data_IF_064082557795
#
_entry.id   IF_064082557795
#
_cell.length_a   1.000
_cell.length_b   1.000
_cell.length_c   1.000
_cell.angle_alpha   90.00
_cell.angle_beta   90.00
_cell.angle_gamma   90.00
#
_symmetry.space_group_name_H-M   'P 1'
#
loop_
_entity.id
_entity.type
_entity.pdbx_description
1 polymer ?
#
# COMPACT_ATOMS: atom_id res chain seq x y z
N UNK A 1 14.78 -1.79 10.87
CA UNK A 1 15.80 -0.60 10.49
C UNK A 1 15.53 0.51 11.64
N UNK A 2 15.94 0.95 12.72
CA UNK A 2 15.05 2.30 13.70
C UNK A 2 14.59 3.51 12.75
N UNK A 3 13.50 3.77 13.23
CA UNK A 3 12.92 5.21 12.78
C UNK A 3 14.00 6.11 11.94
N UNK A 4 14.85 6.67 13.09
CA UNK A 4 15.65 7.96 12.69
C UNK A 4 16.57 7.62 11.66
N UNK A 5 17.37 6.26 11.78
CA UNK A 5 17.98 5.61 10.90
C UNK A 5 17.16 5.28 9.42
N UNK A 6 16.26 5.35 9.15
CA UNK A 6 15.05 5.14 8.17
C UNK A 6 15.36 6.16 7.10
N UNK A 7 15.07 7.56 8.43
CA UNK A 7 14.82 9.03 7.57
C UNK A 7 15.94 9.22 6.98
N UNK A 8 17.24 9.13 7.55
CA UNK A 8 18.79 9.52 6.91
C UNK A 8 18.81 8.83 5.34
N UNK A 9 18.27 7.63 5.77
CA UNK A 9 18.02 6.97 4.41
C UNK A 9 17.53 7.53 3.23
N UNK A 10 16.03 8.16 3.37
CA UNK A 10 14.97 8.49 2.41
C UNK A 10 15.91 10.09 2.29
N UNK A 11 16.61 10.99 3.41
CA UNK A 11 17.13 12.17 2.91
C UNK A 11 18.37 11.89 1.74
N UNK A 12 18.98 11.37 2.11
CA UNK A 12 19.92 10.90 0.93
C UNK A 12 19.23 10.54 -0.51
N UNK A 13 18.37 9.52 -0.36
CA UNK A 13 17.57 9.35 -1.88
C UNK A 13 17.51 10.73 -1.89
N UNK A 14 17.15 11.66 -1.76
CA UNK A 14 16.58 12.81 -2.45
C UNK A 14 17.99 13.76 -2.99
N UNK A 15 19.05 13.82 -2.27
CA UNK A 15 19.64 14.01 -3.04
C UNK A 15 20.53 13.37 -4.25
N UNK A 16 20.57 12.16 -3.79
CA UNK A 16 21.01 11.26 -5.45
C UNK A 16 19.65 11.17 -6.78
N UNK A 17 18.48 11.77 -6.01
CA UNK A 17 17.30 11.61 -7.24
C UNK A 17 17.10 10.48 -6.78
N UNK A 18 16.87 9.46 -6.03
CA UNK A 18 16.46 7.86 -5.81
C UNK A 18 15.22 8.07 -5.05
N UNK A 19 14.18 7.48 -4.99
CA UNK A 19 12.92 6.78 -5.37
C UNK A 19 13.03 6.40 -3.84
N UNK A 20 12.36 6.53 -2.50
CA UNK A 20 12.43 5.78 -1.56
C UNK A 20 11.30 5.79 -0.85
N UNK A 21 11.14 4.01 -0.30
CA UNK A 21 10.03 3.79 0.20
C UNK A 21 10.23 2.34 1.36
N UNK A 22 9.90 2.99 2.53
CA UNK A 22 9.92 2.14 3.87
C UNK A 22 8.73 1.06 3.83
N UNK A 23 8.70 -0.06 3.47
CA UNK A 23 7.80 -0.98 3.86
C UNK A 23 7.50 -1.90 4.92
N UNK A 24 6.76 -2.65 5.26
CA UNK A 24 6.70 -3.16 6.81
C UNK A 24 5.75 -2.46 8.30
N UNK A 25 5.86 -2.94 9.42
CA UNK A 25 5.12 -2.31 10.59
C UNK A 25 6.01 -1.62 11.34
N UNK A 26 5.88 -0.90 12.31
CA UNK A 26 6.78 -0.43 13.58
C UNK A 26 8.14 -0.53 13.45
N UNK A 27 9.31 -1.60 14.34
CA UNK A 27 10.04 -1.83 14.04
C UNK A 27 10.93 -2.68 13.10
N UNK A 28 10.19 -3.26 12.73
CA UNK A 28 10.53 -4.48 11.12
C UNK A 28 10.21 -3.60 10.10
N UNK A 29 9.82 -2.28 10.15
CA UNK A 29 10.08 -1.66 8.80
C UNK A 29 10.98 -1.45 8.12
N UNK A 30 11.50 -1.48 6.77
CA UNK A 30 12.73 -1.08 6.30
C UNK A 30 12.75 -0.24 4.82
N UNK A 31 13.56 -0.26 4.49
CA UNK A 31 13.56 1.06 3.34
C UNK A 31 13.68 0.36 1.91
N UNK A 32 13.41 0.79 0.73
CA UNK A 32 13.67 0.26 -0.21
C UNK A 32 13.89 1.44 -1.44
N UNK A 33 15.14 0.88 -2.43
CA UNK A 33 15.42 2.22 -2.97
C UNK A 33 15.31 1.62 -4.49
N UNK A 34 14.27 2.80 -4.89
CA UNK A 34 14.29 2.48 -6.44
C UNK A 34 15.16 3.25 -7.51
N UNK A 35 15.96 2.87 -8.11
CA UNK A 35 16.92 3.79 -9.31
C UNK A 35 15.53 4.75 -10.21
N UNK A 36 15.75 5.63 -10.87
CA UNK A 36 14.82 6.49 -11.34
C UNK A 36 15.81 6.99 -12.16
N UNK A 37 15.33 7.36 -13.89
CA UNK A 37 16.22 7.78 -14.82
C UNK A 37 16.63 9.36 -14.83
N UNK A 38 16.54 10.03 -13.26
CA UNK A 38 17.12 11.39 -12.68
C UNK A 38 18.36 11.01 -11.66
N UNK A 39 18.50 9.72 -11.56
CA UNK A 39 19.83 9.06 -10.53
C UNK A 39 20.97 9.53 -10.94
N UNK A 40 21.43 10.55 -10.15
CA UNK A 40 23.08 10.86 -10.35
C UNK A 40 23.75 11.07 -9.25
N UNK A 41 24.64 11.19 -9.28
CA UNK A 41 25.90 11.88 -8.30
C UNK A 41 25.68 12.95 -8.57
N UNK A 42 25.59 13.78 -7.06
CA UNK A 42 25.23 14.87 -6.85
C UNK A 42 26.59 15.54 -7.48
N UNK A 43 26.07 17.18 -7.96
CA UNK A 43 27.36 17.70 -8.58
C UNK A 43 28.24 18.71 -7.70
N UNK A 44 28.08 18.47 -6.08
CA UNK A 44 28.82 18.97 -5.01
C UNK A 44 29.19 17.89 -4.55
N UNK A 45 30.22 17.30 -3.76
CA UNK A 45 30.06 16.19 -2.51
C UNK A 45 29.79 17.13 -1.60
N UNK A 46 28.52 17.46 -1.45
CA UNK A 46 27.89 17.40 -0.28
C UNK A 46 28.39 16.59 0.88
N UNK A 47 29.12 17.23 2.28
CA UNK A 47 29.30 16.34 2.96
C UNK A 47 28.27 15.82 3.88
N UNK A 48 28.20 14.44 3.51
CA UNK A 48 27.52 13.35 3.64
C UNK A 48 27.11 13.46 5.28
N UNK A 49 27.87 13.87 5.97
CA UNK A 49 27.82 13.82 7.31
C UNK A 49 27.20 15.26 7.78
N UNK A 50 27.76 16.48 7.24
CA UNK A 50 26.27 17.60 7.71
C UNK A 50 25.13 17.30 7.41
N UNK A 51 24.98 16.50 6.17
CA UNK A 51 23.84 16.59 6.07
C UNK A 51 22.85 15.17 6.73
N UNK A 52 23.53 14.26 7.13
CA UNK A 52 23.23 13.25 8.16
C UNK A 52 23.07 14.48 9.69
N UNK A 53 23.79 15.07 9.92
CA UNK A 53 23.90 15.49 11.33
C UNK A 53 23.00 16.69 11.37
N UNK A 54 22.70 17.70 10.35
CA UNK A 54 21.39 18.62 10.30
C UNK A 54 20.04 17.72 10.37
N UNK A 55 19.72 16.79 10.15
CA UNK A 55 18.40 15.92 10.03
C UNK A 55 18.85 15.03 11.50
N UNK A 56 19.65 14.88 12.52
CA UNK A 56 19.10 14.59 13.79
C UNK A 56 18.58 16.10 14.50
N UNK A 57 19.21 17.44 14.36
CA UNK A 57 18.39 18.39 14.73
C UNK A 57 16.95 18.96 14.40
N UNK A 58 16.40 18.87 12.96
CA UNK A 58 15.52 18.95 12.25
C UNK A 58 14.45 17.73 13.10
N UNK A 59 14.94 16.52 13.35
CA UNK A 59 14.20 15.41 14.04
C UNK A 59 13.94 15.67 15.26
N UNK A 60 14.84 16.39 16.29
CA UNK A 60 14.12 16.69 17.40
C UNK A 60 13.31 17.36 17.80
N UNK A 61 14.13 18.93 16.43
CA UNK A 61 12.69 19.78 16.73
C UNK A 61 11.50 19.78 16.14
N UNK A 62 10.86 19.17 14.84
CA UNK A 62 9.72 18.79 14.84
C UNK A 62 9.50 17.60 15.71
N UNK A 63 9.62 16.90 16.42
CA UNK A 63 9.08 15.65 17.36
C UNK A 63 8.90 16.30 18.47
N UNK A 64 9.49 17.56 19.30
CA UNK A 64 9.05 18.71 20.01
C UNK A 64 8.20 19.39 19.81
N UNK A 65 7.46 20.01 18.29
CA UNK A 65 6.28 20.67 17.79
C UNK A 65 5.04 19.63 18.05
N UNK A 66 5.30 18.37 17.86
CA UNK A 66 4.12 16.85 17.92
C UNK A 66 3.79 17.21 19.30
N UNK A 67 4.53 17.24 19.98
CA UNK A 67 4.77 16.74 21.50
C UNK A 67 4.07 17.60 22.68
N UNK A 68 4.31 19.30 21.95
CA UNK A 68 3.35 20.18 22.66
C UNK A 68 2.31 20.73 23.05
N UNK A 69 1.34 19.87 23.57
CA UNK A 69 0.07 19.84 24.39
C UNK A 69 -0.32 19.30 25.11
N UNK A 70 0.32 18.32 26.22
CA UNK A 70 0.39 17.92 27.09
C UNK A 70 0.91 18.88 28.23
N UNK A 71 0.87 19.93 29.00
CA UNK A 71 1.10 20.76 29.93
C UNK A 71 0.72 20.70 30.66
N UNK A 72 0.12 19.89 31.94
CA UNK A 72 -0.16 19.93 32.52
C UNK A 72 0.12 20.71 33.52
N UNK A 73 0.19 22.05 34.39
CA UNK A 73 1.05 22.63 35.29
C UNK A 73 0.53 21.68 36.57
N UNK A 74 1.83 21.56 36.84
CA UNK A 74 1.69 21.00 38.47
C UNK A 74 2.82 22.31 39.68
N UNK A 75 1.81 22.90 39.88
CA UNK A 75 2.30 24.13 41.03
C UNK A 75 1.49 23.05 41.97
N UNK A 76 1.96 22.69 43.07
CA UNK A 76 2.25 22.27 45.00
C UNK A 76 2.42 22.70 45.43
N UNK A 77 2.15 23.94 46.17
CA UNK A 77 2.71 24.91 47.06
C UNK A 77 1.86 23.99 47.89
N UNK A 78 2.17 23.24 49.05
CA UNK A 78 1.50 22.67 50.31
C UNK A 78 0.62 23.53 50.60
N UNK A 79 -0.52 22.67 51.11
CA UNK A 79 -1.40 22.52 52.24
C UNK A 79 -2.03 21.38 52.56
N UNK A 80 -1.86 21.26 54.27
CA UNK A 80 -1.87 20.34 54.82
C UNK A 80 -3.87 20.37 55.36
N UNK A 81 -4.63 19.28 55.19
CA UNK A 81 -5.12 18.75 56.43
C UNK A 81 -6.20 17.57 55.84
N UNK A 82 -6.12 16.86 56.93
CA UNK A 82 -6.89 15.57 57.12
C UNK A 82 -7.91 15.68 57.20
N UNK A 83 -9.01 14.61 55.89
CA UNK A 83 -10.53 14.30 56.84
C UNK A 83 -11.18 13.04 55.80
N UNK A 84 -11.61 12.23 56.46
CA UNK A 84 -11.61 11.26 56.25
C UNK A 84 -12.37 10.63 54.37
N UNK A 85 -12.35 9.64 54.39
CA UNK A 85 -13.82 9.30 53.17
C UNK A 85 -13.21 8.22 52.75
N UNK A 86 -13.50 6.59 52.95
CA UNK A 86 -13.67 5.39 51.79
C UNK A 86 -13.72 5.16 50.74
N UNK A 87 -12.78 4.70 50.57
CA UNK A 87 -12.92 4.19 48.40
C UNK A 87 -13.99 3.70 47.99
N UNK A 88 -13.46 3.50 46.93
CA UNK A 88 -14.73 2.88 45.61
C UNK A 88 -15.39 3.71 44.30
N UNK A 89 -15.34 2.98 43.50
CA UNK A 89 -15.66 3.48 42.13
C UNK A 89 -15.66 4.78 41.20
N UNK A 90 -14.79 4.50 40.36
CA UNK A 90 -14.94 5.50 39.17
C UNK A 90 -16.31 5.37 38.60
N UNK A 91 -17.29 6.10 38.62
CA UNK A 91 -17.98 6.26 37.70
C UNK A 91 -18.16 6.60 36.81
N UNK A 92 -18.02 6.29 35.43
CA UNK A 92 -18.42 7.37 34.06
C UNK A 92 -19.26 7.53 33.79
N UNK A 93 -19.80 9.00 33.65
CA UNK A 93 -20.98 10.26 33.07
C UNK A 93 -20.64 10.77 32.49
N UNK A 94 -21.15 11.54 31.43
CA UNK A 94 -20.94 13.08 31.08
C UNK A 94 -19.99 13.49 30.36
N UNK A 95 -19.63 14.15 29.33
CA UNK A 95 -20.80 14.72 28.08
C UNK A 95 -19.69 15.09 27.09
N UNK A 96 -20.49 14.91 25.91
CA UNK A 96 -21.62 15.83 25.07
C UNK A 96 -20.70 17.23 24.41
N UNK A 97 -20.67 16.84 22.92
CA UNK A 97 -20.28 18.16 22.39
C UNK A 97 -20.09 18.06 20.82
N UNK A 98 -21.84 18.14 19.96
CA UNK A 98 -21.38 18.83 18.53
C UNK A 98 -20.42 17.56 17.21
N UNK A 99 -21.08 17.37 16.14
CA UNK A 99 -20.76 17.18 15.18
C UNK A 99 -21.80 16.58 14.21
N UNK A 100 -22.23 17.63 13.14
CA UNK A 100 -23.46 17.40 12.18
C UNK A 100 -23.74 16.53 11.54
N UNK A 101 -24.74 16.16 11.31
CA UNK A 101 -25.85 15.29 10.16
C UNK A 101 -24.89 14.87 9.36
N UNK A 102 -24.61 13.48 9.66
CA UNK A 102 -24.30 12.34 7.99
C UNK A 102 -25.83 12.06 7.70
N UNK A 103 -25.82 12.81 6.25
CA UNK A 103 -26.62 12.52 5.11
C UNK A 103 -26.45 10.99 5.15
N UNK A 104 -27.50 10.60 4.52
CA UNK A 104 -28.10 9.16 4.53
C UNK A 104 -27.59 8.84 2.90
N UNK A 105 -26.19 9.29 2.24
CA UNK A 105 -25.89 8.96 1.18
C UNK A 105 -25.99 7.44 0.53
N UNK A 106 -27.19 7.15 -0.02
CA UNK A 106 -27.03 5.99 -0.90
C UNK A 106 -25.80 5.79 -1.47
N UNK A 107 -24.80 5.05 -1.17
CA UNK A 107 -23.92 4.16 -2.13
C UNK A 107 -24.75 3.18 -2.70
N UNK A 108 -25.15 4.22 -4.09
CA UNK A 108 -25.45 3.56 -5.36
C UNK A 108 -24.74 1.89 -5.45
N UNK A 109 -25.14 0.68 -5.12
CA UNK A 109 -24.50 -0.53 -5.32
C UNK A 109 -24.20 -0.15 -7.11
N UNK A 110 -22.78 0.37 -7.52
CA UNK A 110 -22.33 0.27 -8.76
C UNK A 110 -22.04 -1.42 -8.78
N UNK A 111 -22.24 -2.54 -8.98
CA UNK A 111 -22.23 -3.87 -9.09
C UNK A 111 -20.44 -4.16 -9.35
N UNK A 112 -19.95 -3.96 -8.06
CA UNK A 112 -18.80 -4.71 -8.55
C UNK A 112 -19.02 -6.35 -8.82
N UNK A 113 -18.54 -6.57 -10.44
CA UNK A 113 -18.36 -7.96 -10.65
C UNK A 113 -18.08 -8.81 -9.41
N UNK A 114 -19.12 -9.63 -9.33
CA UNK A 114 -18.05 -10.54 -7.88
C UNK A 114 -16.42 -11.40 -8.91
N UNK A 115 -15.46 -10.54 -8.06
CA UNK A 115 -14.30 -11.24 -8.90
C UNK A 115 -14.35 -12.57 -8.78
N UNK A 116 -14.26 -13.35 -9.77
CA UNK A 116 -14.53 -14.37 -9.91
C UNK A 116 -13.78 -15.38 -8.44
N UNK A 117 -14.32 -16.53 -7.98
CA UNK A 117 -13.56 -17.52 -6.82
C UNK A 117 -11.66 -17.88 -6.99
N UNK A 118 -11.52 -17.89 -6.19
CA UNK A 118 -9.97 -18.95 -6.21
C UNK A 118 -9.97 -19.93 -7.23
N UNK A 119 -9.52 -20.44 -8.06
CA UNK A 119 -9.72 -21.68 -8.87
C UNK A 119 -10.91 -22.09 -9.93
N UNK A 120 -11.29 -20.44 -10.15
CA UNK A 120 -12.33 -20.21 -11.54
C UNK A 120 -11.29 -20.22 -12.87
N UNK A 121 -11.59 -21.09 -13.73
CA UNK A 121 -10.82 -20.65 -14.80
C UNK A 121 -11.30 -19.57 -15.64
N UNK A 122 -10.38 -19.20 -15.95
CA UNK A 122 -10.91 -18.11 -16.82
C UNK A 122 -11.53 -18.05 -18.34
N UNK A 123 -13.03 -17.53 -18.77
CA UNK A 123 -13.46 -18.32 -20.28
C UNK A 123 -13.93 -19.39 -20.46
N UNK A 124 -13.79 -20.45 -19.27
CA UNK A 124 -14.43 -21.66 -19.49
C UNK A 124 -15.91 -21.77 -20.35
N UNK A 125 -16.67 -20.65 -19.82
CA UNK A 125 -18.27 -21.18 -20.59
C UNK A 125 -17.75 -19.90 -21.72
N UNK A 126 -16.97 -19.41 -22.69
CA UNK A 126 -16.90 -18.60 -23.67
C UNK A 126 -16.96 -19.01 -24.54
N UNK A 127 -17.88 -18.79 -25.32
CA UNK A 127 -18.65 -19.54 -26.59
C UNK A 127 -17.35 -18.80 -28.18
N UNK A 128 -17.05 -20.16 -28.99
CA UNK A 128 -16.31 -20.20 -29.63
C UNK A 128 -16.26 -18.63 -30.64
N UNK A 129 -15.32 -18.16 -30.84
CA UNK A 129 -15.24 -16.68 -31.93
C UNK A 129 -15.95 -16.83 -33.29
N UNK A 130 -16.91 -16.05 -33.56
CA UNK A 130 -17.55 -16.27 -34.57
C UNK A 130 -16.92 -16.41 -36.19
N UNK A 131 -17.47 -16.83 -36.93
CA UNK A 131 -16.55 -17.05 -38.22
C UNK A 131 -16.62 -15.41 -38.88
N UNK A 132 -17.33 -14.62 -38.77
CA UNK A 132 -17.78 -13.02 -38.85
C UNK A 132 -16.68 -12.05 -38.71
N UNK A 133 -15.81 -12.55 -37.38
CA UNK A 133 -14.95 -12.09 -36.68
C UNK A 133 -13.46 -12.13 -37.61
N UNK A 134 -13.18 -10.54 -37.71
CA UNK A 134 -11.96 -9.95 -38.65
C UNK A 134 -10.77 -10.90 -38.32
N UNK A 135 -10.49 -11.91 -37.13
CA UNK A 135 -9.20 -12.13 -36.98
C UNK A 135 -9.30 -13.72 -37.59
N UNK A 136 -10.75 -14.14 -37.19
CA UNK A 136 -11.48 -15.34 -37.87
C UNK A 136 -11.16 -15.48 -39.57
N UNK A 137 -11.69 -14.25 -39.98
CA UNK A 137 -11.88 -14.69 -41.61
C UNK A 137 -9.98 -14.44 -41.95
N UNK A 138 -9.32 -13.34 -41.25
CA UNK A 138 -7.63 -13.27 -41.27
C UNK A 138 -7.46 -14.77 -41.44
N UNK A 139 -7.07 -15.48 -40.60
CA UNK A 139 -6.60 -16.57 -40.00
C UNK A 139 -6.73 -17.37 -41.18
N UNK A 140 -7.93 -17.31 -41.31
CA UNK A 140 -8.88 -18.21 -42.66
C UNK A 140 -7.84 -17.85 -44.18
N UNK A 141 -8.08 -17.05 -44.37
CA UNK A 141 -7.55 -16.23 -45.83
C UNK A 141 -6.09 -17.03 -45.36
N UNK A 142 -5.24 -17.02 -44.59
CA UNK A 142 -3.85 -17.28 -44.34
C UNK A 142 -3.68 -19.16 -44.55
N UNK A 143 -4.91 -19.72 -44.56
CA UNK A 143 -4.85 -20.87 -44.75
C UNK A 143 -4.98 -21.93 -43.22
N UNK A 144 -5.31 -20.83 -42.50
CA UNK A 144 -5.46 -21.69 -40.82
C UNK A 144 -6.84 -22.41 -40.96
N UNK A 145 -7.28 -23.30 -40.52
CA UNK A 145 -8.55 -23.66 -40.24
C UNK A 145 -8.85 -24.11 -38.73
N UNK A 146 -9.92 -24.13 -38.64
CA UNK A 146 -10.59 -24.28 -37.39
C UNK A 146 -10.25 -25.73 -36.67
N UNK A 147 -9.89 -25.79 -35.55
CA UNK A 147 -9.20 -27.37 -34.70
C UNK A 147 -8.02 -27.48 -35.16
N UNK A 148 -7.06 -26.90 -36.51
CA UNK A 148 -5.95 -27.29 -36.45
C UNK A 148 -5.09 -26.30 -35.94
N UNK A 149 -3.69 -26.52 -35.24
CA UNK A 149 -2.88 -25.92 -34.82
C UNK A 149 -1.69 -24.90 -35.54
N UNK A 150 -1.88 -23.87 -35.14
CA UNK A 150 -0.97 -22.90 -35.95
C UNK A 150 0.87 -23.54 -36.22
N UNK A 151 1.30 -23.36 -37.44
CA UNK A 151 3.11 -23.82 -37.62
C UNK A 151 3.33 -24.44 -39.05
N UNK A 152 4.50 -24.73 -39.37
CA UNK A 152 4.81 -24.82 -40.55
C UNK A 152 3.99 -26.32 -40.98
N UNK A 153 4.18 -27.38 -40.07
CA UNK A 153 2.83 -28.96 -39.86
C UNK A 153 1.93 -28.95 -39.53
N UNK A 154 1.26 -27.84 -38.85
CA UNK A 154 0.22 -27.27 -38.11
C UNK A 154 -0.04 -28.05 -36.81
N UNK A 155 1.49 -28.23 -36.06
CA UNK A 155 1.86 -29.14 -34.57
C UNK A 155 1.85 -28.09 -33.58
N UNK A 156 1.05 -26.88 -33.94
CA UNK A 156 0.85 -25.83 -32.80
C UNK A 156 -0.23 -26.12 -31.73
N UNK A 157 -0.43 -25.65 -30.53
CA UNK A 157 -1.75 -25.77 -29.99
C UNK A 157 -2.39 -25.61 -30.42
N UNK A 158 -3.69 -26.54 -30.22
CA UNK A 158 -5.00 -26.44 -30.83
C UNK A 158 -5.90 -26.06 -30.59
N UNK A 159 -5.92 -25.56 -28.66
CA UNK A 159 -6.82 -25.47 -27.59
C UNK A 159 -6.07 -24.65 -26.27
N UNK A 160 -6.86 -23.29 -26.42
CA UNK A 160 -6.35 -22.37 -25.57
C UNK A 160 -5.71 -22.82 -24.30
N UNK A 161 -4.60 -22.16 -23.91
CA UNK A 161 -3.93 -22.68 -22.49
C UNK A 161 -4.78 -21.87 -21.52
N UNK A 162 -5.60 -22.86 -20.25
CA UNK A 162 -6.15 -22.26 -19.44
C UNK A 162 -5.05 -21.40 -18.78
N UNK A 163 -6.52 -20.03 -18.21
CA UNK A 163 -5.56 -20.14 -17.37
C UNK A 163 -6.63 -19.26 -15.84
N UNK A 164 -6.31 -20.06 -14.07
CA UNK A 164 -7.13 -20.23 -13.61
C UNK A 164 -6.65 -18.82 -12.56
N UNK A 165 -7.93 -18.38 -11.97
CA UNK A 165 -8.19 -17.08 -11.25
C UNK A 165 -7.38 -17.38 -9.36
N UNK A 166 -6.67 -16.35 -9.42
CA UNK A 166 -5.90 -16.78 -8.20
C UNK A 166 -6.33 -15.60 -7.36
N UNK A 167 -6.98 -15.62 -6.32
CA UNK A 167 -7.38 -14.49 -4.86
C UNK A 167 -5.96 -13.93 -4.60
N UNK A 168 -6.18 -12.37 -4.12
CA UNK A 168 -4.96 -11.59 -3.94
C UNK A 168 -4.58 -11.93 -2.50
N UNK A 169 -3.14 -11.94 -2.29
CA UNK A 169 -2.45 -12.25 -1.25
C UNK A 169 -2.09 -13.86 -0.95
N UNK A 170 -2.74 -14.87 -1.66
CA UNK A 170 -2.58 -15.86 -1.53
C UNK A 170 -1.24 -16.41 -1.35
N UNK A 171 -0.71 -17.24 -0.72
CA UNK A 171 0.78 -17.88 -1.16
C UNK A 171 0.51 -18.67 -2.60
N UNK A 172 1.61 -19.12 -2.89
CA UNK A 172 1.83 -20.12 -3.96
C UNK A 172 1.81 -21.82 -3.79
N UNK A 173 1.12 -22.36 -3.95
CA UNK A 173 0.81 -24.22 -3.55
C UNK A 173 -0.10 -23.82 -2.62
N UNK A 174 -0.93 -22.48 -2.04
CA UNK A 174 -1.69 -22.81 -1.10
C UNK A 174 -3.08 -23.35 -1.69
N UNK A 175 -3.36 -24.21 -2.17
CA UNK A 175 -4.77 -25.09 -2.47
C UNK A 175 -6.30 -24.07 -1.58
#
# INVERSE_FOLDING_TARGET
MPKPLRRKVHLLCNHYSLKSQSVGSGKRRFPILIKTDRTKMPLNPVNVNKLLNQSEKELTLLSAQFQGSRKGSNNNFGNNNNFGGKGGKKGGNGGGGGGFAKGKGKNGGGGGSMAAPHGTVVGASASAISVENLGHRMLSKMGWMPGVGLGASGDGITQPIEAIVRAKNRGLGHE
#
